data_IF_231332756474
#
_entry.id   IF_231332756474
#
_cell.length_a   1.000
_cell.length_b   1.000
_cell.length_c   1.000
_cell.angle_alpha   90.00
_cell.angle_beta   90.00
_cell.angle_gamma   90.00
#
_symmetry.space_group_name_H-M   'P 1'
#
loop_
_entity.id
_entity.type
_entity.pdbx_description
1 polymer ?
#
# COMPACT_ATOMS: atom_id res chain seq x y z
N UNK A 1 33.47 -6.63 24.83
CA UNK A 1 32.40 -7.80 24.22
C UNK A 1 32.74 -9.42 23.50
N UNK A 2 33.41 -10.39 24.02
CA UNK A 2 33.71 -11.34 23.46
C UNK A 2 32.63 -12.04 22.69
N UNK A 3 32.09 -11.88 21.83
CA UNK A 3 30.66 -12.26 21.13
C UNK A 3 31.83 -13.90 20.99
N UNK A 4 30.78 -14.97 21.97
CA UNK A 4 30.99 -16.41 21.20
C UNK A 4 30.67 -17.09 20.24
N UNK A 5 31.70 -17.53 19.42
CA UNK A 5 31.96 -17.67 17.66
C UNK A 5 30.67 -18.05 17.27
N UNK A 6 29.47 -18.94 18.08
CA UNK A 6 28.08 -19.66 17.69
C UNK A 6 27.00 -18.54 17.52
N UNK A 7 27.37 -17.23 17.62
CA UNK A 7 26.66 -16.13 18.01
C UNK A 7 26.34 -15.52 16.63
N UNK A 8 28.04 -15.14 15.87
CA UNK A 8 28.38 -14.73 14.90
C UNK A 8 27.67 -15.14 13.84
N UNK A 9 28.05 -16.41 13.79
CA UNK A 9 27.45 -17.67 11.89
C UNK A 9 25.79 -17.59 12.51
N UNK A 10 25.27 -16.73 13.34
CA UNK A 10 23.89 -16.98 13.50
C UNK A 10 23.46 -16.20 12.67
N UNK A 11 23.89 -14.79 13.15
CA UNK A 11 23.95 -13.48 12.88
C UNK A 11 23.46 -13.34 10.87
N UNK A 12 24.50 -13.64 10.58
CA UNK A 12 25.60 -13.77 9.37
C UNK A 12 23.89 -14.52 8.42
N UNK A 13 23.20 -15.62 8.83
CA UNK A 13 22.68 -16.31 8.21
C UNK A 13 21.39 -15.29 8.38
N UNK A 14 20.43 -14.57 9.27
CA UNK A 14 19.74 -14.21 9.30
C UNK A 14 20.20 -12.53 9.04
N UNK A 15 21.02 -11.84 8.65
CA UNK A 15 21.42 -11.01 7.69
C UNK A 15 21.74 -11.15 6.51
N UNK A 16 21.84 -12.58 5.98
CA UNK A 16 21.71 -13.13 4.43
C UNK A 16 20.12 -13.03 4.70
N UNK A 17 19.27 -12.96 4.77
CA UNK A 17 18.13 -13.15 4.74
C UNK A 17 17.87 -14.91 4.26
N UNK A 18 18.56 -16.06 5.25
CA UNK A 18 18.25 -17.00 5.29
C UNK A 18 17.48 -17.79 6.24
N UNK A 19 16.67 -18.13 5.74
CA UNK A 19 15.14 -18.67 6.66
C UNK A 19 15.86 -19.41 7.70
N UNK A 20 15.69 -19.04 9.21
CA UNK A 20 16.16 -19.85 9.85
C UNK A 20 16.08 -21.50 9.86
N UNK A 21 15.12 -21.96 9.55
CA UNK A 21 14.84 -23.54 9.46
C UNK A 21 15.24 -23.93 8.84
N UNK A 22 16.06 -23.21 7.36
CA UNK A 22 17.58 -23.85 6.59
C UNK A 22 18.49 -24.21 7.28
N UNK A 23 18.89 -23.26 8.25
CA UNK A 23 20.03 -24.37 9.81
C UNK A 23 19.53 -25.50 10.05
N UNK A 24 18.33 -25.97 9.95
CA UNK A 24 18.19 -27.79 10.68
C UNK A 24 18.04 -28.31 9.79
N UNK A 25 17.88 -28.23 7.95
CA UNK A 25 18.00 -28.81 6.99
C UNK A 25 19.60 -30.05 7.12
N UNK A 26 19.81 -31.59 7.32
CA UNK A 26 20.70 -32.28 6.94
C UNK A 26 21.86 -31.89 6.15
N UNK A 27 21.09 -32.00 5.22
CA UNK A 27 22.40 -31.47 3.56
C UNK A 27 22.95 -30.03 3.73
N UNK A 28 22.37 -29.18 4.26
CA UNK A 28 23.13 -28.30 4.70
C UNK A 28 23.90 -27.93 5.71
N UNK A 29 23.39 -29.29 7.41
CA UNK A 29 24.41 -28.91 8.34
C UNK A 29 26.14 -29.65 7.38
N UNK A 30 25.32 -30.82 6.48
CA UNK A 30 26.80 -31.76 6.40
C UNK A 30 27.55 -31.16 5.20
N UNK A 31 27.36 -29.95 4.75
CA UNK A 31 27.91 -28.65 3.92
C UNK A 31 28.80 -28.44 4.42
N UNK A 32 27.79 -27.59 5.63
CA UNK A 32 29.09 -26.99 6.68
C UNK A 32 29.91 -27.15 7.60
N UNK A 33 29.71 -28.96 7.92
CA UNK A 33 30.54 -29.61 8.69
C UNK A 33 31.86 -29.83 7.59
N UNK A 34 31.65 -30.29 6.25
CA UNK A 34 32.24 -30.98 5.53
C UNK A 34 33.46 -29.29 4.95
N UNK A 35 32.74 -28.57 5.03
CA UNK A 35 33.93 -27.55 4.59
C UNK A 35 34.29 -26.29 5.30
N UNK A 36 33.86 -26.12 6.38
CA UNK A 36 34.07 -25.25 7.48
C UNK A 36 34.53 -26.13 8.76
N UNK A 37 34.49 -27.47 8.87
CA UNK A 37 34.60 -28.31 9.81
C UNK A 37 33.87 -27.70 11.18
N UNK A 38 32.87 -26.95 11.15
CA UNK A 38 32.04 -26.41 12.50
C UNK A 38 30.87 -27.30 12.27
N UNK A 39 30.27 -27.37 13.38
CA UNK A 39 29.09 -28.15 13.62
C UNK A 39 27.84 -27.20 13.87
N UNK A 40 26.65 -26.59 13.03
CA UNK A 40 25.67 -25.85 13.25
C UNK A 40 24.93 -26.04 14.42
N UNK A 41 24.42 -25.34 15.39
CA UNK A 41 23.56 -25.01 16.45
C UNK A 41 22.33 -25.42 16.16
N UNK A 42 22.13 -26.15 16.98
CA UNK A 42 20.62 -26.53 17.04
C UNK A 42 19.71 -25.42 17.13
N UNK A 43 18.46 -25.27 16.56
CA UNK A 43 17.33 -23.96 16.76
C UNK A 43 17.09 -23.82 18.16
N UNK A 44 17.48 -22.89 19.31
CA UNK A 44 16.99 -22.50 20.67
C UNK A 44 16.27 -21.04 20.67
N UNK A 45 15.14 -21.29 20.66
CA UNK A 45 14.08 -20.22 20.66
C UNK A 45 15.16 -18.73 21.30
N UNK A 46 15.63 -18.70 22.51
CA UNK A 46 16.57 -17.84 23.27
C UNK A 46 17.90 -17.22 22.68
N UNK A 47 18.37 -17.55 21.65
CA UNK A 47 19.24 -16.81 21.02
C UNK A 47 18.85 -15.59 20.01
N UNK A 48 17.71 -16.20 19.19
CA UNK A 48 17.13 -14.51 19.20
C UNK A 48 16.85 -13.27 19.76
N UNK A 49 16.44 -13.35 20.90
CA UNK A 49 15.71 -12.75 21.96
C UNK A 49 16.59 -11.38 22.04
N UNK A 50 18.36 -11.72 22.67
CA UNK A 50 19.59 -11.01 23.31
C UNK A 50 19.43 -9.96 21.55
N UNK A 51 19.49 -10.72 20.94
CA UNK A 51 19.79 -9.75 19.27
C UNK A 51 18.61 -9.13 19.22
N UNK A 52 17.00 -9.45 18.92
CA UNK A 52 16.33 -8.47 19.36
C UNK A 52 16.37 -7.17 20.08
N UNK A 53 16.65 -7.63 21.10
CA UNK A 53 16.83 -6.45 22.24
C UNK A 53 18.22 -5.07 21.70
N UNK A 54 19.40 -5.87 20.89
CA UNK A 54 20.08 -5.27 20.57
C UNK A 54 19.57 -4.34 19.64
N UNK A 55 18.46 -5.13 18.56
CA UNK A 55 18.06 -4.26 17.71
C UNK A 55 16.82 -3.02 18.15
N UNK A 56 15.99 -3.64 18.93
CA UNK A 56 15.34 -2.50 19.38
C UNK A 56 16.22 -1.27 20.49
N UNK A 57 17.21 -1.63 20.66
CA UNK A 57 17.88 -0.61 21.25
C UNK A 57 18.17 0.30 20.17
N UNK A 58 18.84 -0.09 18.89
CA UNK A 58 19.14 0.53 17.37
C UNK A 58 18.17 1.40 16.99
N UNK A 59 16.78 1.02 16.91
CA UNK A 59 15.88 1.48 15.99
C UNK A 59 15.60 2.98 17.30
N UNK A 60 15.46 2.61 19.08
CA UNK A 60 15.50 4.04 19.74
C UNK A 60 17.04 5.02 19.78
N UNK A 61 17.70 4.50 19.22
CA UNK A 61 18.34 5.31 19.19
C UNK A 61 18.69 6.22 18.21
N UNK A 62 18.23 5.58 16.41
CA UNK A 62 17.68 6.29 15.58
C UNK A 62 16.93 7.03 15.73
N UNK A 63 15.84 7.14 16.70
CA UNK A 63 14.55 7.84 16.97
C UNK A 63 15.48 8.99 17.62
N UNK A 64 16.16 8.71 18.76
CA UNK A 64 16.00 9.75 19.83
C UNK A 64 15.06 10.13 20.55
N UNK A 65 15.24 11.72 20.79
CA UNK A 65 13.98 12.07 21.28
C UNK A 65 13.22 12.99 20.84
N UNK A 66 13.26 12.43 19.32
CA UNK A 66 12.29 13.13 18.25
C UNK A 66 11.05 12.65 18.46
N UNK A 67 9.96 12.80 17.56
CA UNK A 67 9.04 12.59 18.23
C UNK A 67 8.49 11.14 17.31
N UNK A 68 7.34 10.12 17.89
CA UNK A 68 7.24 8.88 17.17
C UNK A 68 6.42 8.84 16.38
N UNK A 69 6.74 8.54 14.90
CA UNK A 69 5.31 7.90 13.90
C UNK A 69 5.32 6.36 13.77
N UNK A 70 4.49 5.95 13.92
CA UNK A 70 4.09 4.18 13.82
C UNK A 70 2.99 4.22 12.42
N UNK A 71 3.28 3.53 11.90
CA UNK A 71 2.44 2.76 11.03
C UNK A 71 1.84 1.58 10.48
N UNK A 72 0.74 0.95 10.53
CA UNK A 72 -0.22 0.65 11.12
C UNK A 72 -1.13 -0.15 9.73
N UNK A 73 -0.42 -1.74 9.23
CA UNK A 73 -1.11 -1.97 7.81
C UNK A 73 -1.25 -3.62 8.07
N UNK A 74 -2.94 -4.24 7.57
CA UNK A 74 -3.31 -5.04 6.91
C UNK A 74 -3.05 -5.45 6.09
N UNK A 75 -3.00 -6.83 5.56
CA UNK A 75 -2.58 -7.86 4.56
C UNK A 75 -3.75 -9.01 4.80
N UNK A 76 -4.55 -9.06 4.03
CA UNK A 76 -4.64 -10.94 3.90
C UNK A 76 -3.92 -11.40 2.66
N UNK A 77 -3.64 -12.71 2.92
CA UNK A 77 -3.25 -13.86 2.48
C UNK A 77 -4.03 -14.49 1.63
N UNK A 78 -3.47 -15.28 0.29
CA UNK A 78 -4.31 -15.98 -0.62
C UNK A 78 -5.11 -16.85 0.03
N UNK A 79 -4.67 -17.51 1.38
CA UNK A 79 -4.93 -18.64 2.33
C UNK A 79 -6.20 -17.71 3.11
N UNK A 80 -6.18 -16.67 3.15
CA UNK A 80 -7.31 -15.85 3.74
C UNK A 80 -6.93 -15.66 5.71
N UNK A 81 -5.66 -14.94 5.59
CA UNK A 81 -4.80 -15.23 6.59
C UNK A 81 -5.00 -13.98 6.95
N UNK A 82 -5.13 -13.22 7.82
CA UNK A 82 -4.49 -11.55 8.09
C UNK A 82 -3.61 -11.60 8.91
N UNK A 83 -2.15 -10.84 8.27
CA UNK A 83 -1.24 -10.47 8.62
C UNK A 83 -0.85 -8.76 8.97
N UNK A 84 -1.11 -8.38 10.56
CA UNK A 84 -0.69 -7.30 10.77
C UNK A 84 0.52 -6.82 11.33
N UNK A 85 0.76 -6.03 10.01
CA UNK A 85 2.50 -4.77 10.11
C UNK A 85 1.85 -3.68 10.75
N UNK A 86 3.54 -3.15 11.72
CA UNK A 86 3.50 -2.67 12.71
C UNK A 86 4.99 -2.20 12.49
N UNK A 87 5.05 -0.72 12.08
CA UNK A 87 6.34 0.26 11.12
C UNK A 87 6.50 1.14 12.84
N UNK A 88 7.95 1.43 12.68
CA UNK A 88 7.55 2.65 13.49
C UNK A 88 8.96 3.37 13.33
N UNK A 89 8.92 5.02 12.93
CA UNK A 89 10.15 5.60 12.56
C UNK A 89 10.20 7.13 13.33
N UNK A 90 11.43 7.46 13.08
CA UNK A 90 11.08 9.08 13.70
C UNK A 90 10.20 9.77 12.46
N UNK A 91 9.90 10.90 13.64
CA UNK A 91 8.79 11.99 13.10
C UNK A 91 9.88 13.47 12.77
N UNK A 92 10.39 13.67 12.09
CA UNK A 92 10.96 15.02 12.11
C UNK A 92 10.33 16.15 10.62
N UNK A 93 10.28 17.28 10.74
CA UNK A 93 10.19 18.19 9.77
C UNK A 93 11.62 18.47 8.86
N UNK A 94 12.52 18.09 9.44
CA UNK A 94 13.74 18.04 8.48
C UNK A 94 14.13 17.10 7.40
N UNK A 95 14.08 16.24 7.98
CA UNK A 95 15.04 15.01 7.53
C UNK A 95 13.36 13.07 7.55
N UNK A 96 13.24 12.73 6.48
CA UNK A 96 12.60 11.82 6.30
C UNK A 96 13.43 10.43 7.20
N UNK A 97 12.33 10.20 8.40
CA UNK A 97 13.29 9.13 9.78
C UNK A 97 13.37 7.67 8.64
N UNK A 98 14.09 6.79 9.00
CA UNK A 98 14.64 5.58 8.42
C UNK A 98 12.90 4.97 9.22
N UNK A 99 12.29 4.12 8.50
CA UNK A 99 11.20 3.34 9.20
C UNK A 99 11.77 1.72 9.30
N UNK A 100 11.46 1.13 10.72
CA UNK A 100 11.49 -0.21 10.69
C UNK A 100 10.32 -1.24 11.22
N UNK A 101 10.37 -2.05 10.59
CA UNK A 101 9.19 -3.13 11.06
C UNK A 101 9.30 -3.52 12.38
N UNK A 102 8.76 -2.91 13.58
CA UNK A 102 8.76 -3.24 14.63
C UNK A 102 8.25 -5.06 15.05
N UNK A 103 6.94 -4.78 14.38
CA UNK A 103 6.25 -6.10 13.99
C UNK A 103 5.00 -6.96 13.70
N UNK A 104 5.59 -8.03 13.11
CA UNK A 104 4.68 -8.66 12.38
C UNK A 104 3.87 -10.09 12.40
N UNK A 105 2.50 -10.10 12.68
CA UNK A 105 1.67 -10.83 13.49
C UNK A 105 0.50 -11.39 12.63
N UNK A 106 0.35 -12.58 12.88
CA UNK A 106 -1.49 -12.90 12.33
C UNK A 106 -1.98 -13.09 12.94
N UNK A 107 -3.62 -12.47 12.38
CA UNK A 107 -4.37 -12.10 13.40
C UNK A 107 -5.64 -13.10 12.86
N UNK A 108 -5.99 -13.24 14.39
CA UNK A 108 -7.43 -14.33 14.24
C UNK A 108 -8.54 -13.32 13.11
N UNK A 109 -8.52 -12.04 13.50
CA UNK A 109 -9.77 -11.45 12.46
C UNK A 109 -9.07 -10.28 12.71
N UNK A 110 -9.52 -9.09 11.90
CA UNK A 110 -9.16 -7.48 11.20
C UNK A 110 -10.38 -6.91 12.13
N UNK A 111 -10.17 -6.23 13.30
CA UNK A 111 -11.11 -5.50 13.99
C UNK A 111 -10.48 -4.48 15.20
N UNK A 112 -11.44 -3.29 15.38
CA UNK A 112 -10.58 -2.44 15.99
C UNK A 112 -9.85 -2.50 17.22
N UNK A 113 -10.61 -3.84 18.15
CA UNK A 113 -9.86 -4.25 19.29
C UNK A 113 -8.65 -5.43 19.59
N UNK A 114 -8.76 -6.14 18.15
CA UNK A 114 -7.87 -6.96 17.83
C UNK A 114 -6.29 -6.22 17.22
N UNK A 115 -6.55 -5.02 16.11
CA UNK A 115 -5.46 -3.98 15.36
C UNK A 115 -5.12 -3.53 17.04
N UNK A 116 -5.84 -2.54 18.03
CA UNK A 116 -5.52 -1.73 19.23
C UNK A 116 -4.29 -3.13 20.17
N UNK A 117 -4.49 -3.99 20.38
CA UNK A 117 -4.35 -4.89 21.12
C UNK A 117 -3.18 -5.39 20.25
N UNK A 118 -2.74 -5.29 19.09
CA UNK A 118 -1.63 -5.61 18.70
C UNK A 118 -0.64 -4.74 18.54
N UNK A 119 -0.76 -3.55 18.34
CA UNK A 119 -0.58 -2.32 18.45
C UNK A 119 -0.01 -2.03 19.88
N UNK A 120 -0.32 -2.38 21.21
CA UNK A 120 0.01 -2.09 22.31
C UNK A 120 1.12 -3.55 22.85
N UNK A 121 0.28 -4.35 22.63
CA UNK A 121 1.90 -5.67 22.81
C UNK A 121 2.95 -4.91 21.90
N UNK A 122 3.05 -4.96 20.41
CA UNK A 122 4.22 -4.52 19.82
C UNK A 122 4.57 -3.08 20.53
N UNK A 123 4.03 -2.09 20.90
CA UNK A 123 4.88 -0.83 21.26
C UNK A 123 5.46 -1.34 23.02
N UNK A 124 5.10 -2.20 24.02
CA UNK A 124 5.27 -3.02 24.83
C UNK A 124 7.07 -3.72 24.65
N UNK A 125 7.12 -3.96 23.12
CA UNK A 125 7.95 -4.38 23.03
C UNK A 125 9.17 -3.69 22.81
N UNK A 126 8.95 -2.74 21.98
CA UNK A 126 9.61 -1.28 21.54
C UNK A 126 9.85 -0.51 23.02
N UNK A 127 9.14 -0.96 23.86
CA UNK A 127 9.63 0.08 25.59
C UNK A 127 10.37 -0.60 26.60
N UNK A 128 10.85 -2.13 26.97
CA UNK A 128 11.23 -2.55 27.41
C UNK A 128 11.90 -2.52 28.75
N UNK A 129 12.38 -0.97 28.37
CA UNK A 129 12.93 -0.47 30.03
C UNK A 129 12.86 1.20 30.32
N UNK A 130 11.94 1.41 29.48
CA UNK A 130 11.62 3.54 29.52
C UNK A 130 10.42 3.03 28.85
N UNK A 131 9.48 4.27 29.79
CA UNK A 131 8.25 4.74 29.69
C UNK A 131 8.04 5.14 27.99
N UNK A 132 7.69 5.26 27.60
CA UNK A 132 7.02 5.63 26.17
C UNK A 132 7.09 7.20 26.29
N UNK A 133 7.14 8.08 25.72
CA UNK A 133 6.75 9.09 25.93
C UNK A 133 6.12 9.41 24.79
N UNK A 134 4.34 9.18 25.20
CA UNK A 134 2.90 9.35 24.75
C UNK A 134 3.08 10.35 24.26
N UNK A 135 3.19 11.61 24.62
CA UNK A 135 3.28 13.00 23.73
C UNK A 135 3.82 12.97 22.62
N UNK A 136 4.53 11.94 22.17
CA UNK A 136 5.52 11.89 21.25
C UNK A 136 4.51 11.51 19.39
N UNK A 137 3.78 10.36 20.19
CA UNK A 137 3.35 9.02 19.26
C UNK A 137 2.27 9.69 18.61
N UNK A 138 2.51 9.39 17.06
CA UNK A 138 1.43 9.93 16.22
C UNK A 138 1.19 7.90 15.12
N UNK A 139 0.18 8.16 14.72
CA UNK A 139 -0.37 7.08 14.24
C UNK A 139 -1.30 6.93 13.05
N UNK A 140 -0.23 6.44 11.76
CA UNK A 140 -1.22 6.21 10.54
C UNK A 140 -1.71 4.95 10.24
N UNK A 141 -2.92 4.70 9.72
CA UNK A 141 -3.04 3.82 8.79
C UNK A 141 -4.08 3.85 7.78
N UNK A 142 -4.90 2.72 7.63
CA UNK A 142 -6.10 2.80 6.19
C UNK A 142 -7.29 3.41 7.20
N UNK A 143 -7.74 4.04 5.97
CA UNK A 143 -9.05 4.91 6.61
C UNK A 143 -10.37 4.10 7.05
N UNK A 144 -10.42 2.69 7.26
CA UNK A 144 -11.92 2.13 6.95
C UNK A 144 -12.06 2.49 8.46
N UNK A 145 -13.16 1.87 8.63
CA UNK A 145 -14.37 2.61 9.80
C UNK A 145 -13.57 1.65 11.31
N UNK A 146 -12.71 0.44 11.05
CA UNK A 146 -12.24 -0.40 12.49
C UNK A 146 -11.05 0.16 12.60
N UNK A 147 -9.98 1.23 11.64
CA UNK A 147 -9.24 1.67 12.06
C UNK A 147 -9.28 2.57 12.62
N UNK A 148 -10.24 3.39 12.35
CA UNK A 148 -10.75 5.23 12.68
C UNK A 148 -11.05 5.05 14.32
N UNK A 149 -12.08 3.18 14.08
CA UNK A 149 -12.35 3.10 15.87
C UNK A 149 -10.57 2.86 16.23
N UNK A 150 -9.83 1.84 16.04
CA UNK A 150 -8.68 2.04 16.44
C UNK A 150 -7.64 2.90 17.59
N UNK A 151 -7.81 4.00 16.46
CA UNK A 151 -7.37 5.34 16.91
C UNK A 151 -7.80 6.02 18.04
N UNK A 152 -9.20 5.78 18.01
CA UNK A 152 -10.13 6.02 19.53
C UNK A 152 -9.61 4.99 20.88
N UNK A 153 -9.47 3.93 20.22
CA UNK A 153 -9.23 2.72 21.31
C UNK A 153 -8.09 3.16 21.65
N UNK A 154 -7.19 3.36 21.01
CA UNK A 154 -5.68 3.82 21.65
C UNK A 154 -5.34 5.23 22.47
N UNK A 155 -6.39 6.41 22.12
CA UNK A 155 -6.16 7.09 22.68
C UNK A 155 -7.02 7.23 24.24
N UNK A 156 -7.04 5.90 24.68
CA UNK A 156 -7.45 5.49 25.80
C UNK A 156 -5.87 4.97 26.63
N UNK A 157 -5.01 4.68 25.77
CA UNK A 157 -3.79 4.35 26.57
C UNK A 157 -2.61 5.52 25.78
N UNK A 158 -2.98 5.85 25.14
CA UNK A 158 -2.20 7.27 24.75
C UNK A 158 -2.54 8.66 23.81
N UNK A 159 -2.99 9.33 25.40
CA UNK A 159 -3.97 10.20 25.75
C UNK A 159 -3.90 11.25 24.11
N UNK A 160 -2.66 11.43 24.11
CA UNK A 160 -1.76 12.44 23.16
C UNK A 160 -1.77 12.25 21.78
N UNK A 161 -1.88 11.05 21.44
CA UNK A 161 -1.92 10.27 20.13
C UNK A 161 -3.20 10.78 18.78
N UNK A 162 -1.96 10.83 18.10
CA UNK A 162 -2.77 11.78 17.05
C UNK A 162 -2.91 10.38 15.91
N UNK A 163 -3.90 9.95 15.61
CA UNK A 163 -4.51 9.06 14.68
C UNK A 163 -4.69 9.89 13.23
N UNK A 164 -4.12 9.15 12.38
CA UNK A 164 -3.79 9.97 10.73
C UNK A 164 -4.50 8.93 10.02
N UNK A 165 -5.42 9.29 9.16
CA UNK A 165 -5.93 8.20 7.84
C UNK A 165 -4.36 8.53 6.46
N UNK A 166 -3.84 7.85 6.17
CA UNK A 166 -3.18 7.33 4.95
C UNK A 166 -3.99 8.16 3.53
N UNK A 167 -2.98 8.83 3.58
CA UNK A 167 -3.64 9.82 2.35
C UNK A 167 -3.93 9.12 1.42
N UNK A 168 -2.80 8.49 0.33
CA UNK A 168 -2.82 7.32 -0.76
C UNK A 168 -3.93 6.54 -0.83
N UNK A 169 -4.51 6.05 0.18
CA UNK A 169 -5.91 5.02 0.57
C UNK A 169 -7.23 6.57 0.34
N UNK A 170 -6.89 7.78 1.13
CA UNK A 170 -8.11 8.41 1.24
C UNK A 170 -8.36 8.98 -0.18
N UNK A 171 -6.95 9.24 -1.38
CA UNK A 171 -7.32 9.36 -3.21
C UNK A 171 -7.64 8.35 -3.38
N UNK A 172 -7.55 7.23 -2.96
CA UNK A 172 -8.13 5.80 -3.82
C UNK A 172 -9.46 5.69 -3.60
N UNK A 173 -9.80 6.13 -2.24
CA UNK A 173 -11.37 6.27 -2.12
C UNK A 173 -11.95 7.27 -2.81
N UNK A 174 -11.10 8.26 -3.38
CA UNK A 174 -11.62 9.33 -4.29
C UNK A 174 -11.92 8.98 -5.74
N UNK A 175 -11.23 8.09 -5.90
CA UNK A 175 -10.75 7.22 -7.10
C UNK A 175 -11.83 6.28 -7.12
N UNK A 176 -12.75 5.58 -6.15
CA UNK A 176 -13.72 4.83 -6.06
C UNK A 176 -14.84 5.57 -6.56
N UNK A 177 -15.18 6.79 -6.01
CA UNK A 177 -15.92 7.33 -6.03
C UNK A 177 -16.63 8.48 -7.81
N UNK A 178 -15.41 8.44 -8.62
CA UNK A 178 -15.41 8.62 -10.03
C UNK A 178 -15.42 7.58 -10.46
N UNK A 179 -15.06 6.60 -10.15
CA UNK A 179 -15.49 5.08 -10.67
C UNK A 179 -16.76 4.59 -10.43
N UNK A 180 -17.41 4.94 -9.82
CA UNK A 180 -18.90 4.74 -9.73
C UNK A 180 -19.83 5.27 -10.27
N UNK A 181 -19.32 6.43 -10.43
CA UNK A 181 -19.79 7.68 -11.33
C UNK A 181 -19.76 7.15 -13.36
N UNK A 182 -18.93 6.51 -13.20
CA UNK A 182 -18.54 6.06 -14.65
C UNK A 182 -19.20 4.48 -15.20
N UNK A 183 -20.20 3.65 -14.45
CA UNK A 183 -20.32 2.04 -14.92
C UNK A 183 -19.75 1.95 -16.61
N UNK A 184 -20.04 2.86 -17.40
CA UNK A 184 -19.58 2.35 -18.68
C UNK A 184 -18.22 2.54 -19.02
N UNK A 185 -17.62 3.16 -18.34
CA UNK A 185 -16.01 3.30 -18.81
C UNK A 185 -15.43 1.76 -17.89
N UNK A 186 -15.71 1.84 -16.67
CA UNK A 186 -15.64 1.02 -15.67
C UNK A 186 -15.95 -0.95 -16.56
N UNK A 187 -16.96 -0.84 -17.08
CA UNK A 187 -16.84 -1.91 -18.50
C UNK A 187 -16.43 -2.13 -19.21
N UNK A 188 -16.16 -1.21 -19.68
CA UNK A 188 -15.07 -0.95 -21.04
C UNK A 188 -13.15 -1.60 -19.94
N UNK A 189 -12.85 -1.03 -19.44
CA UNK A 189 -11.89 -1.68 -18.20
C UNK A 189 -12.00 -3.52 -17.98
N UNK A 190 -13.03 -3.64 -17.76
CA UNK A 190 -13.20 -4.79 -17.26
C UNK A 190 -13.57 -5.83 -18.37
N UNK A 191 -13.55 -5.39 -18.89
CA UNK A 191 -14.07 -6.35 -20.38
C UNK A 191 -12.73 -6.63 -21.62
N UNK A 192 -12.20 -5.42 -21.85
CA UNK A 192 -11.50 -5.37 -23.11
C UNK A 192 -10.08 -6.21 -22.74
N UNK A 193 -9.89 -6.74 -21.36
CA UNK A 193 -8.05 -7.12 -21.22
C UNK A 193 -8.47 -8.32 -20.99
N UNK A 194 -10.02 -9.23 -21.07
CA UNK A 194 -10.58 -10.35 -21.03
C UNK A 194 -10.51 -10.81 -22.43
N UNK A 195 -10.95 -9.80 -23.71
CA UNK A 195 -10.31 -10.31 -24.96
C UNK A 195 -9.11 -10.93 -25.07
N UNK A 196 -8.04 -10.24 -25.27
CA UNK A 196 -6.59 -10.76 -25.29
C UNK A 196 -6.42 -11.92 -24.33
N UNK A 197 -6.81 -11.89 -23.14
CA UNK A 197 -6.94 -13.00 -22.15
C UNK A 197 -6.15 -14.72 -23.29
N UNK A 198 -5.56 -15.44 -23.00
CA UNK A 198 -5.37 -16.63 -23.43
C UNK A 198 -5.46 -16.69 -24.88
N UNK A 199 -5.34 -15.51 -25.59
CA UNK A 199 -5.48 -15.61 -27.19
C UNK A 199 -4.35 -15.17 -27.67
N UNK A 200 -3.33 -15.72 -28.43
CA UNK A 200 -2.23 -15.32 -29.32
C UNK A 200 -2.52 -14.66 -29.87
N UNK A 201 -3.50 -14.95 -31.29
CA UNK A 201 -4.07 -14.18 -32.17
C UNK A 201 -4.15 -13.31 -31.99
N UNK A 202 -5.25 -13.13 -30.93
CA UNK A 202 -5.58 -11.26 -30.93
C UNK A 202 -4.83 -10.70 -30.21
N UNK A 203 -3.79 -11.07 -29.73
CA UNK A 203 -2.50 -10.30 -28.92
C UNK A 203 -1.43 -9.91 -30.24
N UNK A 204 -1.54 -10.77 -31.45
CA UNK A 204 -0.93 -10.36 -32.77
C UNK A 204 -1.37 -9.36 -33.48
N UNK A 205 -2.72 -9.54 -33.51
CA UNK A 205 -3.31 -8.54 -34.52
C UNK A 205 -3.06 -7.04 -33.00
N UNK A 206 -3.52 -7.09 -32.31
CA UNK A 206 -3.37 -5.82 -31.42
C UNK A 206 -2.14 -5.14 -31.51
N UNK A 207 -1.02 -6.04 -31.50
CA UNK A 207 0.32 -5.90 -31.24
C UNK A 207 1.04 -4.98 -33.18
N UNK A 208 -0.02 -5.74 -33.88
CA UNK A 208 0.21 -4.79 -35.56
C UNK A 208 -0.75 -3.71 -35.68
N UNK A 209 -1.72 -3.33 -34.68
CA UNK A 209 -2.23 -1.92 -34.94
C UNK A 209 -1.54 -0.99 -33.89
N UNK A 210 -0.80 -1.92 -32.75
CA UNK A 210 -0.32 -0.59 -31.79
C UNK A 210 1.02 -1.49 -30.97
N UNK A 211 1.82 -1.39 -31.97
CA UNK A 211 3.48 -2.11 -31.92
C UNK A 211 4.37 -2.16 -30.60
N UNK A 212 4.06 -0.65 -29.48
CA UNK A 212 5.20 -0.32 -28.95
C UNK A 212 3.95 -0.56 -27.58
N UNK A 213 2.61 -0.36 -27.93
CA UNK A 213 1.91 -0.03 -26.72
C UNK A 213 1.53 -1.63 -25.59
N UNK A 214 1.78 -1.63 -24.36
CA UNK A 214 1.17 -3.36 -23.73
C UNK A 214 -0.11 -3.36 -23.94
N UNK A 215 -0.46 -3.99 -23.88
CA UNK A 215 -1.84 -4.84 -23.51
C UNK A 215 -2.85 -3.70 -22.70
N UNK A 216 -3.86 -3.64 -23.01
CA UNK A 216 -4.73 -3.10 -22.41
C UNK A 216 -4.58 -3.74 -20.27
N UNK A 217 -4.49 -2.51 -19.63
CA UNK A 217 -4.32 -2.73 -18.50
C UNK A 217 -5.82 -3.22 -17.44
N UNK A 218 -5.27 -3.86 -16.41
CA UNK A 218 -6.68 -4.02 -15.55
C UNK A 218 -6.41 -3.72 -14.14
N UNK A 219 -7.22 -3.08 -13.40
CA UNK A 219 -7.01 -2.44 -12.03
C UNK A 219 -6.64 -3.91 -11.06
N UNK A 220 -5.43 -3.44 -10.04
CA UNK A 220 -5.14 -4.40 -9.53
C UNK A 220 -5.71 -4.22 -8.29
N UNK A 221 -6.51 -4.97 -7.58
CA UNK A 221 -7.47 -4.53 -6.76
C UNK A 221 -6.70 -4.54 -5.50
N UNK A 222 -5.45 -4.71 -5.12
CA UNK A 222 -5.03 -4.61 -4.04
C UNK A 222 -3.82 -3.67 -4.34
N UNK A 223 -3.78 -2.69 -5.43
CA UNK A 223 -3.02 -1.50 -5.76
C UNK A 223 -3.87 -0.28 -5.91
N UNK A 224 -3.73 0.85 -5.00
CA UNK A 224 -4.25 2.33 -5.02
C UNK A 224 -3.95 2.85 -6.39
N UNK A 225 -4.86 3.46 -7.17
CA UNK A 225 -5.36 4.37 -7.92
C UNK A 225 -4.82 3.95 -9.74
N UNK A 226 -4.66 2.26 -9.67
CA UNK A 226 -4.75 1.61 -10.76
C UNK A 226 -6.26 1.67 -11.66
N UNK A 227 -7.29 1.89 -11.05
CA UNK A 227 -8.21 2.33 -12.10
C UNK A 227 -8.20 3.39 -12.74
N UNK A 228 -7.46 4.69 -12.52
CA UNK A 228 -7.29 6.06 -12.72
C UNK A 228 -6.50 5.88 -13.73
N UNK A 229 -5.41 5.00 -13.68
CA UNK A 229 -3.71 4.88 -14.70
C UNK A 229 -4.95 4.11 -15.65
N UNK A 230 -5.45 2.36 -15.89
CA UNK A 230 -6.21 2.13 -16.95
C UNK A 230 -6.98 3.18 -17.71
N UNK A 231 -8.51 4.01 -16.76
CA UNK A 231 -8.49 5.14 -17.61
C UNK A 231 -7.93 5.79 -18.45
N UNK A 232 -6.77 6.30 -18.02
CA UNK A 232 -5.60 7.22 -18.65
C UNK A 232 -5.09 6.34 -20.01
N UNK A 233 -5.05 4.98 -19.91
CA UNK A 233 -4.32 4.21 -21.28
C UNK A 233 -5.81 4.06 -21.99
N UNK A 234 -6.74 3.90 -21.65
CA UNK A 234 -8.08 3.70 -22.44
C UNK A 234 -8.68 5.24 -23.52
N UNK A 235 -8.40 6.25 -22.57
CA UNK A 235 -8.26 7.49 -23.01
C UNK A 235 -7.36 7.79 -24.35
N UNK A 236 -6.21 7.12 -24.10
CA UNK A 236 -5.34 7.79 -24.94
C UNK A 236 -5.33 6.93 -26.86
N UNK A 237 -5.62 5.70 -25.89
CA UNK A 237 -6.07 4.62 -27.14
C UNK A 237 -7.30 4.14 -27.81
N UNK A 238 -8.13 5.32 -27.27
CA UNK A 238 -9.80 4.66 -27.42
C UNK A 238 -10.15 4.21 -28.88
N UNK A 239 -9.51 5.10 -30.01
CA UNK A 239 -10.18 4.73 -31.22
C UNK A 239 -9.14 3.63 -31.83
N UNK A 240 -8.09 3.57 -32.06
CA UNK A 240 -7.61 1.89 -32.39
C UNK A 240 -8.03 0.62 -31.27
N UNK A 241 -8.08 0.90 -30.08
CA UNK A 241 -8.67 -0.26 -29.29
C UNK A 241 -9.81 -0.41 -29.48
N UNK A 242 -10.92 0.46 -29.84
CA UNK A 242 -12.18 0.45 -30.51
C UNK A 242 -12.36 -0.13 -31.54
N UNK A 243 -11.61 -0.14 -32.69
CA UNK A 243 -11.23 -0.83 -33.77
C UNK A 243 -10.78 -2.25 -34.01
N UNK A 244 -9.88 -2.23 -33.02
CA UNK A 244 -9.40 -3.75 -32.78
C UNK A 244 -10.68 -4.61 -32.07
N UNK A 245 -11.05 -4.09 -31.37
CA UNK A 245 -12.06 -5.16 -30.53
C UNK A 245 -13.44 -5.05 -31.59
N UNK A 246 -13.54 -4.07 -32.66
CA UNK A 246 -14.55 -4.00 -33.61
C UNK A 246 -14.53 -5.01 -34.68
N UNK A 247 -13.58 -5.77 -34.71
CA UNK A 247 -13.05 -6.92 -35.89
C UNK A 247 -13.38 -7.84 -35.50
N UNK A 248 -13.01 -8.56 -34.30
CA UNK A 248 -13.48 -9.34 -33.43
C UNK A 248 -15.12 -10.17 -33.80
N UNK A 249 -15.53 -11.11 -34.02
CA UNK A 249 -16.55 -11.73 -33.94
C UNK A 249 -17.24 -11.59 -32.79
N UNK A 250 -18.37 -11.04 -32.51
CA UNK A 250 -19.11 -11.48 -31.06
C UNK A 250 -19.26 -12.21 -30.36
N UNK A 251 -19.81 -13.23 -31.22
CA UNK A 251 -19.75 -14.89 -31.22
C UNK A 251 -18.97 -15.36 -30.46
N UNK A 252 -17.97 -15.20 -30.88
CA UNK A 252 -16.63 -16.03 -30.22
C UNK A 252 -16.46 -15.66 -29.02
N UNK A 253 -16.69 -14.71 -27.86
CA UNK A 253 -16.49 -14.60 -26.83
C UNK A 253 -17.43 -13.76 -26.12
N UNK A 254 -17.90 -13.73 -24.59
CA UNK A 254 -18.64 -13.16 -23.81
C UNK A 254 -18.03 -11.74 -23.70
N UNK A 255 -16.98 -11.84 -23.71
CA UNK A 255 -15.89 -10.57 -23.05
C UNK A 255 -15.90 -9.81 -24.57
N UNK A 256 -16.00 -10.17 -26.00
CA UNK A 256 -15.56 -9.42 -27.08
C UNK A 256 -17.11 -8.73 -26.78
N UNK A 257 -18.41 -9.81 -27.38
CA UNK A 257 -19.45 -8.69 -26.75
C UNK A 257 -20.08 -7.82 -26.46
N UNK A 258 -19.54 -8.07 -25.24
CA UNK A 258 -19.60 -6.86 -24.16
C UNK A 258 -18.55 -5.76 -24.12
N UNK A 259 -17.52 -5.57 -24.55
CA UNK A 259 -16.31 -5.14 -24.94
C UNK A 259 -17.32 -4.27 -26.08
N UNK A 260 -17.50 -4.65 -26.89
CA UNK A 260 -18.16 -4.16 -28.21
C UNK A 260 -19.22 -3.04 -27.72
N UNK A 261 -20.30 -3.79 -26.93
CA UNK A 261 -21.24 -3.17 -26.41
C UNK A 261 -20.66 -1.96 -25.90
N UNK A 262 -20.31 -1.79 -24.66
CA UNK A 262 -19.29 -0.75 -23.84
C UNK A 262 -18.65 0.18 -24.68
N UNK A 263 -18.15 0.08 -25.64
CA UNK A 263 -17.47 1.11 -26.74
C UNK A 263 -18.13 1.41 -27.71
N UNK A 264 -19.66 1.27 -27.87
CA UNK A 264 -20.43 2.19 -28.76
C UNK A 264 -21.58 3.01 -27.78
N UNK A 265 -21.06 2.96 -26.60
CA UNK A 265 -21.74 4.01 -25.67
C UNK A 265 -21.14 5.57 -26.03
N UNK A 266 -22.09 6.35 -26.35
CA UNK A 266 -22.21 7.46 -26.93
C UNK A 266 -21.16 8.39 -25.79
N UNK A 267 -21.20 8.38 -24.43
CA UNK A 267 -20.54 9.48 -23.92
C UNK A 267 -18.80 8.18 -23.28
N UNK A 268 -18.67 7.46 -23.53
CA UNK A 268 -18.26 6.29 -23.07
C UNK A 268 -16.54 7.26 -23.48
N UNK A 269 -16.26 7.49 -24.44
CA UNK A 269 -15.25 8.48 -25.13
C UNK A 269 -15.10 9.87 -24.22
N UNK A 270 -15.93 10.45 -23.73
CA UNK A 270 -15.87 11.66 -23.23
C UNK A 270 -15.54 11.78 -21.78
N UNK A 271 -16.20 10.51 -21.30
CA UNK A 271 -15.92 10.23 -19.83
C UNK A 271 -14.87 9.76 -19.32
N UNK A 272 -13.69 8.93 -20.40
CA UNK A 272 -12.14 9.02 -20.38
C UNK A 272 -11.65 9.75 -20.47
N UNK A 273 -12.12 10.72 -21.47
CA UNK A 273 -10.98 12.19 -21.83
C UNK A 273 -11.30 12.62 -20.83
N UNK A 274 -12.75 13.01 -20.13
CA UNK A 274 -12.82 13.61 -18.93
C UNK A 274 -11.98 13.24 -17.51
N UNK A 275 -11.83 12.03 -17.22
CA UNK A 275 -11.12 11.28 -16.46
C UNK A 275 -10.07 11.60 -16.49
N UNK A 276 -9.08 11.89 -17.79
CA UNK A 276 -7.68 11.77 -18.20
C UNK A 276 -7.63 13.35 -18.32
N UNK A 277 -8.06 14.16 -18.26
CA UNK A 277 -8.19 15.75 -18.08
C UNK A 277 -7.99 16.30 -16.66
N UNK A 278 -8.84 15.68 -15.74
CA UNK A 278 -9.25 16.14 -14.84
C UNK A 278 -8.85 15.57 -13.33
N UNK A 279 -8.86 13.77 -13.51
CA UNK A 279 -8.52 12.79 -12.60
C UNK A 279 -7.17 12.35 -12.46
N UNK A 280 -6.11 12.77 -13.56
CA UNK A 280 -5.12 11.89 -13.86
C UNK A 280 -3.54 12.68 -12.39
N UNK A 281 -4.06 13.52 -12.08
CA UNK A 281 -3.04 13.97 -11.15
C UNK A 281 -3.61 12.81 -9.58
N UNK A 282 -4.75 12.39 -9.47
CA UNK A 282 -4.95 11.28 -8.19
C UNK A 282 -4.36 10.20 -8.27
N UNK A 283 -4.28 10.02 -9.54
CA UNK A 283 -3.15 8.39 -9.79
C UNK A 283 -1.51 8.62 -9.63
N UNK A 284 -0.77 10.02 -10.22
CA UNK A 284 0.34 10.64 -9.94
C UNK A 284 0.67 10.90 -8.60
N UNK A 285 0.02 11.54 -7.84
CA UNK A 285 0.24 11.48 -6.15
C UNK A 285 -0.07 10.12 -5.43
N UNK A 286 -1.14 9.61 -5.59
CA UNK A 286 -1.05 8.45 -5.04
C UNK A 286 0.38 7.79 -5.23
N UNK A 287 1.20 7.48 -6.51
CA UNK A 287 2.07 7.19 -6.25
C UNK A 287 3.42 7.59 -5.74
N UNK A 288 3.21 8.98 -5.52
CA UNK A 288 4.13 9.99 -5.15
C UNK A 288 4.37 9.16 -3.43
N UNK A 289 2.76 9.49 -2.87
CA UNK A 289 2.96 9.14 -1.04
C UNK A 289 2.97 7.58 -1.20
N UNK A 290 3.26 6.82 -2.21
CA UNK A 290 3.66 5.01 -1.87
C UNK A 290 5.21 5.12 -1.73
N UNK A 291 6.21 6.74 -2.08
CA UNK A 291 7.67 6.37 -1.75
C UNK A 291 7.85 6.48 -0.44
N UNK A 292 8.84 5.78 -0.06
CA UNK A 292 9.50 5.81 0.76
C UNK A 292 10.63 7.49 0.67
N UNK A 293 10.39 8.02 1.79
CA UNK A 293 11.44 9.19 2.09
C UNK A 293 11.02 10.52 1.57
N UNK A 294 9.87 10.78 1.48
CA UNK A 294 9.02 11.78 1.14
C UNK A 294 8.99 12.74 2.74
N UNK A 295 9.45 13.78 2.84
CA UNK A 295 9.26 14.99 4.02
C UNK A 295 7.85 15.41 4.35
N UNK A 296 7.25 15.67 5.07
CA UNK A 296 6.52 16.30 6.29
C UNK A 296 5.63 17.47 4.72
N UNK A 297 6.45 18.47 4.83
CA UNK A 297 6.02 19.19 4.19
C UNK A 297 5.80 19.52 2.60
N UNK A 298 6.45 18.04 1.99
CA UNK A 298 6.36 17.59 0.45
C UNK A 298 5.04 17.00 0.79
N UNK A 299 4.53 15.97 2.03
CA UNK A 299 3.24 15.34 1.58
C UNK A 299 2.40 15.99 1.54
N UNK A 300 2.22 17.45 2.41
CA UNK A 300 1.47 18.64 2.96
C UNK A 300 1.20 19.22 1.20
N UNK A 301 2.32 19.80 0.40
CA UNK A 301 2.30 20.16 -0.58
C UNK A 301 1.36 19.03 -2.14
N UNK A 302 1.67 17.97 -1.72
CA UNK A 302 0.70 16.89 -2.47
C UNK A 302 -0.94 17.17 -2.25
N UNK A 303 -1.13 17.40 -0.85
CA UNK A 303 -2.38 17.19 -0.11
C UNK A 303 -3.33 18.96 -0.97
N UNK A 304 -2.32 19.64 -0.99
CA UNK A 304 -2.86 20.88 -1.56
C UNK A 304 -2.62 21.35 -2.64
N UNK A 305 -2.06 20.54 -3.71
CA UNK A 305 -2.15 20.20 -4.94
C UNK A 305 -3.27 19.67 -5.68
N UNK A 306 -3.69 18.11 -4.60
CA UNK A 306 -4.69 17.88 -5.10
C UNK A 306 -6.16 18.17 -5.00
N UNK A 307 -5.95 19.02 -3.91
CA UNK A 307 -7.25 19.89 -3.10
C UNK A 307 -7.61 20.47 -3.98
N UNK A 308 -6.72 21.28 -4.72
CA UNK A 308 -6.61 22.50 -5.29
C UNK A 308 -7.24 22.15 -6.69
N UNK A 309 -6.32 21.31 -7.03
CA UNK A 309 -6.93 20.36 -8.57
C UNK A 309 -8.77 20.00 -8.64
N UNK A 310 -9.00 19.01 -7.62
CA UNK A 310 -10.06 19.25 -7.55
C UNK A 310 -11.14 19.73 -7.19
N UNK A 311 -10.98 21.04 -6.36
CA UNK A 311 -12.38 22.14 -6.24
C UNK A 311 -12.12 23.06 -7.55
N UNK A 312 -11.39 22.91 -8.01
CA UNK A 312 -11.49 23.79 -10.21
C UNK A 312 -11.95 22.61 -10.40
N UNK A 313 -12.13 21.50 -10.61
CA UNK A 313 -12.81 20.37 -11.52
C UNK A 313 -14.24 20.74 -11.63
N UNK A 314 -14.69 21.06 -13.11
CA UNK A 314 -16.01 21.29 -13.35
C UNK A 314 -16.84 19.89 -13.28
N UNK A 315 -18.48 19.97 -13.26
CA UNK A 315 -19.05 19.79 -13.43
C UNK A 315 -19.36 18.56 -12.39
N UNK A 316 -20.35 17.76 -12.37
CA UNK A 316 -21.09 17.09 -11.29
C UNK A 316 -20.15 16.04 -10.80
N UNK A 317 -19.58 15.29 -11.12
CA UNK A 317 -18.16 14.21 -10.99
C UNK A 317 -17.11 14.66 -10.32
N UNK A 318 -16.38 15.97 -10.58
CA UNK A 318 -15.91 16.82 -9.93
C UNK A 318 -16.17 17.16 -8.77
N UNK A 319 -17.44 17.60 -8.59
CA UNK A 319 -18.24 18.15 -7.30
C UNK A 319 -18.12 17.27 -6.45
N UNK A 320 -18.52 15.85 -6.77
CA UNK A 320 -18.57 14.54 -5.92
C UNK A 320 -17.21 13.83 -5.71
N UNK A 321 -16.37 14.33 -6.66
CA UNK A 321 -14.64 13.76 -5.88
C UNK A 321 -14.47 14.91 -4.79
N UNK A 322 -14.57 16.03 -5.39
CA UNK A 322 -14.12 17.44 -4.23
C UNK A 322 -14.49 16.87 -2.89
N UNK A 323 -16.22 16.72 -2.62
CA UNK A 323 -16.41 16.43 -1.68
C UNK A 323 -16.37 15.26 -0.69
N UNK A 324 -16.00 14.30 -1.36
CA UNK A 324 -15.17 12.80 -1.15
C UNK A 324 -13.92 13.28 -0.03
N UNK A 325 -13.20 13.92 -0.91
CA UNK A 325 -11.84 14.47 -0.38
C UNK A 325 -11.89 15.28 0.82
N UNK A 326 -13.09 16.41 0.61
CA UNK A 326 -13.68 16.96 1.75
C UNK A 326 -13.52 16.20 2.94
N UNK A 327 -14.70 15.55 3.22
CA UNK A 327 -15.11 14.60 3.91
C UNK A 327 -13.65 13.64 4.56
N UNK A 328 -12.95 13.21 3.62
CA UNK A 328 -12.14 12.51 4.59
C UNK A 328 -11.29 13.39 4.84
N UNK A 329 -10.31 14.66 4.69
CA UNK A 329 -10.05 15.66 5.56
C UNK A 329 -10.76 16.13 6.95
N UNK A 330 -11.88 16.49 6.72
CA UNK A 330 -12.87 16.49 7.94
C UNK A 330 -12.89 15.53 8.86
N UNK A 331 -12.69 14.43 8.20
CA UNK A 331 -12.60 13.43 9.08
C UNK A 331 -11.47 13.51 10.30
N UNK A 332 -10.26 14.44 10.03
CA UNK A 332 -8.90 14.54 10.70
C UNK A 332 -9.09 15.71 11.57
N UNK A 333 -10.50 16.80 11.30
CA UNK A 333 -10.13 17.76 12.24
C UNK A 333 -10.65 18.07 12.91
N UNK A 334 -10.62 17.49 14.28
CA UNK A 334 -9.98 18.26 15.62
C UNK A 334 -9.03 18.99 15.89
N UNK A 335 -7.81 18.47 15.29
CA UNK A 335 -6.79 19.42 15.21
C UNK A 335 -6.11 19.57 13.74
N UNK A 336 -5.00 20.61 13.47
CA UNK A 336 -4.50 20.50 12.29
C UNK A 336 -3.93 19.56 11.65
N UNK A 337 -3.74 19.52 10.48
CA UNK A 337 -3.26 18.43 9.64
C UNK A 337 -2.04 18.08 9.91
N UNK A 338 -2.14 16.77 10.34
CA UNK A 338 -0.66 15.95 9.85
C UNK A 338 -0.91 14.87 8.43
N UNK A 339 0.05 14.53 7.88
CA UNK A 339 -0.40 13.42 6.50
C UNK A 339 1.23 13.06 6.47
N UNK A 340 0.43 11.40 5.90
CA UNK A 340 1.77 10.63 6.30
C UNK A 340 1.52 9.75 4.62
N UNK A 341 2.89 9.76 3.97
CA UNK A 341 2.70 9.00 3.23
C UNK A 341 3.41 7.15 3.77
N UNK A 342 2.59 6.21 2.67
CA UNK A 342 2.78 4.73 3.83
C UNK A 342 4.30 4.55 4.88
#
# INVERSE_FOLDING_TARGET
MSYSAKCVEKLAFTAANIPWNKVSCPEFKNFMRKYTGRHLPSLKKNYLLKDCDMVIKQIRNSIGNNNIRISVDETTDRLGRYIAHLVIGKLSSEEAGRPFLLALKQLDKTNSNTISRFINESLGLYCCQKELNTEKLNGLSDGTSYMIKTGTNLKVFYENITHLICMAHGLDLVSETIRLNYPDVNGIISNIKKVFLKAPIKVEFYKNSLPNTPLPPEPVLTRWGTWIQAALFYAEHFDVLKQVVMSFEATDAQSIKKAQEFLNKANVKNELLYTKTHFKIIADEIEQLENIGLKLNQNMEIVEKVYTSLKNTPGKVGEMAFQRLCSLLKKESKKPFYMFSK
#
